data_IF_701160423379
#
_entry.id   IF_701160423379
#
_cell.length_a   1.000
_cell.length_b   1.000
_cell.length_c   1.000
_cell.angle_alpha   90.00
_cell.angle_beta   90.00
_cell.angle_gamma   90.00
#
_symmetry.space_group_name_H-M   'P 1'
#
loop_
_entity.id
_entity.type
_entity.pdbx_description
1 polymer ?
#
# COMPACT_ATOMS: atom_id res chain seq x y z
N UNK A 1 11.37 -6.37 -12.89
CA UNK A 1 11.21 -4.63 -12.19
C UNK A 1 9.83 -4.15 -12.80
N UNK A 2 8.74 -3.91 -12.05
CA UNK A 2 7.90 -3.17 -12.08
C UNK A 2 7.84 -1.80 -11.49
N UNK A 3 8.42 -0.97 -12.31
CA UNK A 3 7.72 1.13 -11.95
C UNK A 3 7.27 1.64 -13.00
N UNK A 4 6.53 2.76 -12.18
CA UNK A 4 5.86 3.80 -12.56
C UNK A 4 5.20 3.92 -14.29
N UNK A 5 6.01 3.64 -15.18
CA UNK A 5 5.73 3.75 -16.48
C UNK A 5 4.99 1.87 -16.88
N UNK A 6 5.86 0.85 -16.47
CA UNK A 6 4.98 0.04 -16.45
C UNK A 6 3.36 0.05 -16.01
N UNK A 7 3.22 0.23 -14.66
CA UNK A 7 1.49 0.63 -14.50
C UNK A 7 0.89 1.23 -15.26
N UNK A 8 1.73 2.37 -16.07
CA UNK A 8 0.73 3.34 -16.90
C UNK A 8 0.60 2.42 -18.07
N UNK A 9 1.54 1.56 -18.90
CA UNK A 9 0.96 0.76 -19.85
C UNK A 9 0.13 -0.25 -19.35
N UNK A 10 -0.20 -0.55 -18.16
CA UNK A 10 -1.33 -1.21 -18.17
C UNK A 10 -2.42 -0.27 -17.79
N UNK A 11 -2.33 0.48 -17.32
CA UNK A 11 -3.71 1.86 -17.31
C UNK A 11 -3.95 2.04 -18.66
N UNK A 12 -3.08 2.19 -19.54
CA UNK A 12 -3.93 2.01 -21.05
C UNK A 12 -4.18 0.98 -21.10
N UNK A 13 -3.57 -0.24 -21.29
CA UNK A 13 -4.46 -1.70 -21.67
C UNK A 13 -5.81 -1.75 -20.57
N UNK A 14 -5.71 -1.38 -19.36
CA UNK A 14 -7.01 -1.76 -18.67
C UNK A 14 -8.31 -0.46 -18.83
N UNK A 15 -7.90 0.76 -19.27
CA UNK A 15 -9.12 1.20 -20.07
C UNK A 15 -9.10 1.18 -21.21
N UNK A 16 -8.77 0.81 -21.88
CA UNK A 16 -8.99 -0.06 -23.30
C UNK A 16 -9.47 -0.98 -23.85
N UNK A 17 -9.30 -1.90 -22.36
CA UNK A 17 -10.60 -2.89 -22.35
C UNK A 17 -12.39 -2.61 -21.38
N UNK A 18 -12.02 -1.38 -21.36
CA UNK A 18 -13.09 -0.70 -20.60
C UNK A 18 -13.39 -0.61 -18.88
N UNK A 19 -12.16 -1.22 -18.60
CA UNK A 19 -12.54 -0.41 -16.95
C UNK A 19 -12.13 0.61 -16.50
N UNK A 20 -13.03 1.05 -15.75
CA UNK A 20 -12.92 2.23 -15.18
C UNK A 20 -11.62 2.90 -14.71
N UNK A 21 -10.37 3.98 -14.81
CA UNK A 21 -9.49 4.06 -14.71
C UNK A 21 -9.48 5.42 -14.08
N UNK A 22 -8.59 5.77 -13.34
CA UNK A 22 -8.85 7.15 -12.70
C UNK A 22 -7.50 7.68 -11.78
N UNK A 23 -7.14 8.56 -11.15
CA UNK A 23 -6.26 9.12 -10.37
C UNK A 23 -6.75 9.59 -8.97
N UNK A 24 -6.35 9.16 -8.07
CA UNK A 24 -7.10 10.08 -6.77
C UNK A 24 -6.46 11.21 -6.29
N UNK A 25 -4.91 11.04 -6.86
CA UNK A 25 -4.00 12.77 -6.56
C UNK A 25 -2.87 12.19 -7.27
N UNK A 26 -1.96 13.06 -6.82
CA UNK A 26 -0.34 12.65 -7.41
C UNK A 26 0.92 12.75 -6.29
N UNK A 27 1.45 12.45 -6.54
CA UNK A 27 3.05 12.12 -5.92
C UNK A 27 3.72 13.19 -5.60
N UNK A 28 4.80 13.01 -4.93
CA UNK A 28 5.71 13.89 -4.68
C UNK A 28 6.39 14.81 -6.01
N UNK A 29 6.68 13.84 -7.20
CA UNK A 29 7.22 14.28 -8.27
C UNK A 29 5.81 14.87 -9.39
N UNK A 30 4.75 14.68 -8.93
CA UNK A 30 3.92 15.02 -9.97
C UNK A 30 2.97 13.89 -10.72
N UNK A 31 3.27 12.51 -10.36
CA UNK A 31 3.36 11.21 -11.16
C UNK A 31 1.87 10.95 -10.30
N UNK A 32 0.57 10.57 -11.35
CA UNK A 32 -0.68 10.44 -10.91
C UNK A 32 -0.51 8.84 -9.96
N UNK A 33 -1.17 8.87 -8.94
CA UNK A 33 -1.92 7.95 -8.15
C UNK A 33 -2.67 7.22 -8.53
N UNK A 34 -2.67 6.30 -9.66
CA UNK A 34 -3.82 5.36 -10.52
C UNK A 34 -4.27 4.72 -9.56
N UNK A 35 -5.71 4.45 -9.89
CA UNK A 35 -7.10 4.20 -9.69
C UNK A 35 -7.57 3.11 -10.38
N UNK A 36 -8.08 1.67 -9.98
CA UNK A 36 -8.61 1.18 -10.96
C UNK A 36 -10.03 0.93 -10.67
N UNK A 37 -11.73 0.74 -10.64
CA UNK A 37 -12.83 0.51 -10.70
C UNK A 37 -13.12 -1.02 -11.06
N UNK A 38 -13.55 -1.90 -10.08
CA UNK A 38 -14.46 -3.06 -10.94
C UNK A 38 -15.59 -3.51 -9.87
N UNK A 39 -16.78 -3.62 -11.22
CA UNK A 39 -17.99 -4.09 -9.82
C UNK A 39 -18.80 -2.82 -10.08
N UNK A 40 -20.10 -3.25 -9.18
CA UNK A 40 -21.03 -2.19 -9.37
C UNK A 40 -20.52 -0.40 -8.22
N UNK A 41 -20.91 0.60 -8.28
CA UNK A 41 -20.35 1.46 -8.19
C UNK A 41 -21.31 2.03 -6.78
N UNK A 42 -22.52 1.21 -6.85
CA UNK A 42 -23.56 1.27 -5.52
C UNK A 42 -23.44 -0.03 -4.54
N UNK A 43 -23.89 0.24 -3.26
CA UNK A 43 -23.05 -0.52 -2.36
C UNK A 43 -22.27 -0.65 -1.55
N UNK A 44 -21.85 -1.84 -0.95
CA UNK A 44 -20.59 -1.59 -0.17
C UNK A 44 -19.32 -1.56 -1.24
N UNK A 45 -17.98 -1.28 -1.23
CA UNK A 45 -17.32 -0.69 -1.22
C UNK A 45 -15.70 -1.37 -0.83
N UNK A 46 -14.82 -1.48 -1.55
CA UNK A 46 -13.36 -2.34 -0.82
C UNK A 46 -12.52 -1.15 -1.33
N UNK A 47 -11.05 -1.13 -0.87
CA UNK A 47 -10.30 -0.64 -1.17
C UNK A 47 -9.14 -1.62 -0.98
N UNK A 48 -8.44 -2.22 -2.19
CA UNK A 48 -7.12 -2.89 -2.78
C UNK A 48 -6.25 -1.91 -2.67
N UNK A 49 -4.87 -1.56 -1.93
CA UNK A 49 -3.73 -0.89 -2.27
C UNK A 49 -2.38 -1.72 -1.94
N UNK A 50 -1.59 -1.56 -2.76
CA UNK A 50 -0.07 -1.69 -2.75
C UNK A 50 0.72 -0.92 -3.11
N UNK A 51 2.20 -1.14 -2.68
CA UNK A 51 3.02 -0.42 -3.08
C UNK A 51 3.67 1.11 -2.17
N UNK A 52 2.96 1.10 -1.04
CA UNK A 52 3.10 2.64 -0.44
C UNK A 52 4.52 2.39 0.62
N UNK A 53 5.07 1.53 0.54
CA UNK A 53 6.38 0.77 0.61
C UNK A 53 6.96 0.97 -0.48
N UNK A 54 8.08 2.16 -0.81
CA UNK A 54 8.69 1.58 -1.53
C UNK A 54 9.90 0.14 -2.27
N UNK A 55 10.27 -0.61 -1.35
CA UNK A 55 10.99 -1.40 -1.34
C UNK A 55 10.09 -2.75 -1.96
N UNK A 56 8.39 -2.54 -1.48
CA UNK A 56 7.74 -3.52 -1.18
C UNK A 56 7.02 -3.48 -3.03
N UNK A 57 7.64 -2.99 -3.80
CA UNK A 57 7.21 -2.64 -4.90
C UNK A 57 6.11 -3.68 -5.69
N UNK A 58 7.29 -5.18 -5.26
CA UNK A 58 5.91 -6.39 -5.97
C UNK A 58 4.81 -6.62 -5.43
N UNK A 59 3.92 -5.93 -4.15
CA UNK A 59 3.03 -5.76 -4.01
C UNK A 59 2.18 -4.89 -5.09
N UNK A 60 2.71 -3.86 -5.74
CA UNK A 60 2.37 -3.07 -6.61
C UNK A 60 1.74 -3.92 -8.28
N UNK A 61 2.57 -4.93 -8.36
CA UNK A 61 2.53 -6.12 -9.31
C UNK A 61 1.19 -6.63 -9.08
N UNK A 62 1.35 -7.37 -7.58
CA UNK A 62 0.28 -8.29 -7.21
C UNK A 62 -0.88 -7.93 -7.19
N UNK A 63 -1.29 -6.36 -6.85
CA UNK A 63 -2.67 -5.88 -6.76
C UNK A 63 -2.82 -5.28 -8.20
N UNK A 64 -2.08 -5.67 -9.52
CA UNK A 64 -2.27 -5.14 -10.27
C UNK A 64 -2.70 -6.26 -11.11
N UNK A 65 -2.21 -7.53 -10.81
CA UNK A 65 -2.61 -8.51 -11.39
C UNK A 65 -4.04 -9.25 -10.59
N UNK A 66 -4.47 -8.62 -9.52
CA UNK A 66 -5.68 -8.56 -8.98
C UNK A 66 -6.88 -7.85 -9.79
N UNK A 67 -6.18 -6.69 -10.25
CA UNK A 67 -7.20 -6.13 -10.96
C UNK A 67 -7.44 -6.37 -11.98
N UNK A 68 -6.24 -7.23 -13.12
CA UNK A 68 -6.24 -8.20 -14.25
C UNK A 68 -7.16 -9.14 -14.25
N UNK A 69 -7.28 -9.92 -12.82
CA UNK A 69 -8.18 -11.10 -12.42
C UNK A 69 -9.88 -10.59 -12.49
N UNK A 70 -10.01 -9.48 -11.90
CA UNK A 70 -11.48 -9.57 -11.33
C UNK A 70 -11.95 -8.73 -12.61
N UNK A 71 -11.25 -7.94 -13.40
CA UNK A 71 -12.07 -7.23 -14.40
C UNK A 71 -13.14 -7.76 -15.35
N UNK A 72 -13.22 -8.98 -15.10
CA UNK A 72 -13.93 -10.00 -16.34
C UNK A 72 -15.01 -11.00 -15.32
N UNK A 73 -14.57 -10.63 -13.57
CA UNK A 73 -15.72 -11.36 -13.26
C UNK A 73 -16.87 -10.52 -12.86
N UNK A 74 -17.57 -11.54 -12.25
CA UNK A 74 -18.91 -10.65 -11.58
C UNK A 74 -18.78 -10.68 -10.00
N UNK A 75 -18.07 -9.62 -10.07
CA UNK A 75 -17.49 -9.74 -8.29
C UNK A 75 -18.97 -8.91 -7.99
N UNK A 76 -19.73 -9.35 -6.72
CA UNK A 76 -20.60 -8.43 -6.13
C UNK A 76 -20.42 -7.22 -5.66
N UNK A 77 -19.51 -6.95 -5.36
CA UNK A 77 -19.41 -5.59 -4.84
C UNK A 77 -17.91 -4.80 -5.49
N UNK A 78 -18.06 -3.49 -5.19
CA UNK A 78 -17.43 -2.84 -5.80
C UNK A 78 -15.68 -2.70 -5.29
N UNK A 79 -14.92 -2.25 -6.25
CA UNK A 79 -13.37 -2.86 -6.00
C UNK A 79 -13.06 -2.13 -6.46
N UNK A 80 -12.36 -0.80 -5.58
CA UNK A 80 -11.35 -0.06 -6.17
C UNK A 80 -9.38 -0.28 -5.86
N UNK A 81 -8.87 -0.75 -6.82
CA UNK A 81 -7.61 -1.22 -6.48
C UNK A 81 -6.60 0.11 -7.16
N UNK A 82 -5.72 0.12 -6.13
CA UNK A 82 -4.66 1.53 -6.07
C UNK A 82 -3.27 0.24 -6.08
N UNK A 83 -2.60 -0.11 -6.99
CA UNK A 83 -1.53 -1.09 -7.55
C UNK A 83 -0.23 -0.14 -6.58
N UNK A 84 -0.27 1.31 -6.86
CA UNK A 84 1.30 1.36 -6.77
C UNK A 84 0.55 2.85 -5.80
N UNK A 85 0.44 3.59 -4.49
CA UNK A 85 0.65 4.15 -3.58
C UNK A 85 1.70 5.10 -3.73
N UNK A 86 2.85 4.68 -3.91
CA UNK A 86 4.04 5.40 -3.60
C UNK A 86 4.72 5.17 -5.17
N UNK A 87 4.46 6.10 -6.00
CA UNK A 87 4.76 5.78 -7.13
C UNK A 87 6.23 6.15 -7.61
N UNK A 88 6.59 7.11 -6.96
CA UNK A 88 8.06 7.87 -7.11
C UNK A 88 8.54 6.93 -6.66
N UNK A 89 8.78 6.54 -4.73
CA UNK A 89 9.28 5.22 -4.04
C UNK A 89 9.55 4.11 -4.63
N UNK A 90 8.63 3.41 -5.29
CA UNK A 90 8.63 2.19 -6.18
C UNK A 90 9.83 2.13 -7.07
N UNK A 91 9.81 3.30 -7.95
CA UNK A 91 10.02 3.93 -8.96
C UNK A 91 11.90 4.14 -8.92
N UNK A 92 12.34 4.79 -7.74
CA UNK A 92 13.47 5.16 -7.03
C UNK A 92 13.90 3.71 -6.26
N UNK A 93 13.27 3.04 -5.81
CA UNK A 93 13.98 1.79 -5.46
C UNK A 93 14.44 0.59 -6.07
N UNK A 94 13.97 0.77 -7.38
CA UNK A 94 14.09 -0.10 -9.29
C UNK A 94 15.10 0.32 -9.54
N UNK A 95 15.19 1.93 -10.18
CA UNK A 95 15.74 2.31 -11.27
C UNK A 95 16.45 3.30 -10.82
N UNK A 96 16.93 3.80 -9.18
CA UNK A 96 17.80 4.57 -8.49
C UNK A 96 17.62 5.69 -8.92
N UNK A 97 17.99 6.82 -8.03
CA UNK A 97 18.34 8.48 -8.10
C UNK A 97 18.41 8.93 -9.44
N UNK A 98 18.91 8.50 -10.32
CA UNK A 98 18.83 8.94 -11.85
C UNK A 98 17.46 9.01 -12.57
N UNK A 99 16.46 8.79 -12.10
CA UNK A 99 14.72 8.78 -12.34
C UNK A 99 14.52 10.14 -12.13
N UNK A 100 15.11 10.59 -10.95
CA UNK A 100 14.74 12.02 -10.30
C UNK A 100 15.87 13.00 -10.44
N UNK A 101 15.91 13.58 -11.59
CA UNK A 101 17.50 14.70 -11.36
C UNK A 101 17.41 15.66 -10.55
N UNK A 102 16.00 15.83 -10.34
CA UNK A 102 15.99 17.14 -9.31
C UNK A 102 15.91 16.72 -7.91
N UNK A 103 15.96 15.57 -7.45
CA UNK A 103 15.80 15.56 -6.33
C UNK A 103 16.78 14.85 -5.70
N UNK A 104 17.53 14.05 -7.24
CA UNK A 104 19.25 13.23 -6.75
C UNK A 104 19.89 13.65 -6.00
N UNK A 105 20.77 15.15 -5.59
CA UNK A 105 21.43 15.21 -4.80
C UNK A 105 20.72 15.26 -3.27
N UNK A 106 19.30 15.04 -3.17
CA UNK A 106 19.08 14.72 -1.99
C UNK A 106 18.70 13.93 -1.50
N UNK A 107 18.46 12.83 -2.49
CA UNK A 107 17.87 11.27 -2.48
C UNK A 107 19.37 10.68 -2.20
N UNK A 108 20.44 11.17 -2.71
CA UNK A 108 22.05 10.53 -2.52
C UNK A 108 22.21 10.80 -0.42
N UNK A 109 22.01 12.29 -0.37
CA UNK A 109 22.46 12.63 1.43
C UNK A 109 21.55 11.70 2.05
N UNK A 110 20.53 11.57 2.15
CA UNK A 110 19.08 11.00 2.82
C UNK A 110 19.74 9.28 2.52
N UNK A 111 20.54 8.47 1.99
CA UNK A 111 20.61 7.36 1.53
C UNK A 111 22.36 7.35 2.00
N UNK A 112 22.69 8.46 2.72
CA UNK A 112 24.38 8.24 3.03
C UNK A 112 25.12 8.30 2.26
N UNK A 113 25.16 8.98 1.50
CA UNK A 113 26.02 9.08 -0.24
C UNK A 113 25.83 7.51 -1.43
N UNK A 114 25.05 6.53 -0.70
CA UNK A 114 24.72 5.53 -1.18
C UNK A 114 24.14 5.37 -2.52
N UNK A 115 24.18 4.78 -3.47
CA UNK A 115 23.86 5.00 -4.90
C UNK A 115 22.68 4.01 -5.11
N UNK A 116 22.92 2.83 -4.13
CA UNK A 116 21.89 1.60 -4.33
C UNK A 116 20.71 2.09 -3.04
N UNK A 117 19.27 1.87 -4.05
CA UNK A 117 17.81 2.10 -3.15
C UNK A 117 17.23 0.88 -3.13
N UNK A 118 17.68 -0.20 -3.50
CA UNK A 118 16.53 -1.31 -3.13
C UNK A 118 15.92 -1.27 -1.90
N UNK A 119 16.69 -1.09 -0.79
CA UNK A 119 16.66 -1.08 0.49
C UNK A 119 14.97 -0.20 0.78
N UNK A 120 15.32 0.67 -0.07
CA UNK A 120 14.22 2.26 0.41
C UNK A 120 13.18 2.00 0.29
N UNK A 121 12.48 2.46 1.65
CA UNK A 121 10.87 2.49 1.66
C UNK A 121 10.21 3.84 1.82
N UNK A 122 10.75 4.53 1.98
CA UNK A 122 9.71 6.07 2.05
C UNK A 122 9.86 6.41 0.62
N UNK A 123 8.68 7.63 0.78
CA UNK A 123 8.78 8.94 -0.21
C UNK A 123 10.03 9.17 -0.84
N UNK A 124 9.91 10.50 -1.98
CA UNK A 124 11.43 11.06 -2.51
C UNK A 124 11.90 11.98 -1.36
N UNK A 125 10.61 12.44 -0.74
CA UNK A 125 10.84 13.51 1.02
C UNK A 125 11.39 12.44 1.89
N UNK A 126 11.54 11.43 2.16
CA UNK A 126 12.14 10.37 2.70
C UNK A 126 11.43 10.53 4.07
N UNK A 127 10.02 10.28 3.34
CA UNK A 127 8.71 10.07 4.84
C UNK A 127 8.45 8.66 4.62
N UNK A 128 8.20 8.00 5.26
CA UNK A 128 7.85 6.75 5.81
C UNK A 128 6.13 7.21 5.55
N UNK A 129 5.54 6.13 4.44
CA UNK A 129 4.54 7.01 3.88
C UNK A 129 3.55 6.29 4.98
N UNK A 130 3.46 5.12 5.39
CA UNK A 130 3.05 4.12 6.32
C UNK A 130 3.02 4.37 7.84
N UNK A 131 3.78 5.65 7.90
CA UNK A 131 3.84 6.02 9.67
C UNK A 131 3.24 7.57 9.64
N UNK A 132 2.66 7.91 8.27
CA UNK A 132 2.27 9.65 8.19
C UNK A 132 1.05 9.77 8.24
N UNK A 133 0.00 8.32 8.40
CA UNK A 133 -0.92 8.81 8.51
C UNK A 133 -1.71 9.22 10.27
N UNK A 134 -2.92 9.98 10.45
CA UNK A 134 -3.56 10.25 11.95
C UNK A 134 -3.66 9.23 12.32
N UNK A 135 -3.23 8.22 13.20
CA UNK A 135 -2.90 7.25 14.07
C UNK A 135 -2.02 7.08 14.83
N UNK A 136 -1.95 7.70 16.38
CA UNK A 136 -0.61 7.55 16.89
C UNK A 136 0.23 8.35 16.05
N UNK A 137 0.35 9.33 15.51
CA UNK A 137 1.06 9.90 14.64
C UNK A 137 2.35 10.21 14.94
N UNK A 138 4.21 9.71 14.93
CA UNK A 138 4.96 10.01 15.64
C UNK A 138 5.17 9.22 16.88
N UNK A 139 4.54 8.50 17.53
CA UNK A 139 4.30 7.67 18.42
C UNK A 139 4.71 5.83 18.39
N UNK A 140 5.50 5.60 16.97
CA UNK A 140 6.06 4.32 16.73
C UNK A 140 7.23 4.43 17.45
N UNK A 141 7.46 2.73 17.65
CA UNK A 141 9.17 2.74 18.69
C UNK A 141 10.20 2.94 17.92
N UNK A 142 10.02 2.53 16.49
CA UNK A 142 10.41 3.02 14.82
C UNK A 142 11.06 3.83 14.65
N UNK A 143 10.25 5.40 14.97
CA UNK A 143 10.04 6.33 14.22
C UNK A 143 11.73 7.45 14.59
N UNK A 144 12.10 7.78 13.86
CA UNK A 144 12.75 8.62 13.59
C UNK A 144 12.79 9.99 13.47
N UNK A 145 13.05 10.96 13.57
CA UNK A 145 13.18 12.36 14.23
C UNK A 145 13.33 13.22 12.55
N UNK A 146 14.15 12.87 11.76
CA UNK A 146 14.02 13.34 10.28
C UNK A 146 14.16 12.73 9.43
N UNK A 147 14.25 13.14 8.22
CA UNK A 147 13.53 12.52 6.54
C UNK A 147 14.68 11.33 6.56
N UNK A 148 14.72 10.46 6.02
CA UNK A 148 15.41 9.01 6.29
C UNK A 148 14.72 8.17 5.09
N UNK A 149 15.77 7.05 4.90
CA UNK A 149 15.22 6.17 4.08
C UNK A 149 13.90 4.96 4.33
N UNK A 150 13.54 5.26 6.01
CA UNK A 150 12.32 4.48 6.71
C UNK A 150 12.01 5.30 7.63
N UNK A 151 10.77 4.96 7.69
CA UNK A 151 10.53 5.01 9.93
C UNK A 151 10.32 6.70 10.46
N UNK A 152 10.73 7.45 9.17
CA UNK A 152 10.29 9.16 9.64
C UNK A 152 8.64 9.34 9.26
N UNK A 153 8.14 9.21 9.83
CA UNK A 153 6.64 10.12 10.16
C UNK A 153 6.27 11.30 9.18
N UNK A 154 7.05 11.99 8.81
CA UNK A 154 6.83 13.44 8.64
C UNK A 154 6.64 14.22 9.63
N UNK A 155 6.69 15.94 9.29
CA UNK A 155 6.35 16.92 9.93
C UNK A 155 5.26 16.64 11.13
N UNK A 156 3.83 16.54 10.08
CA UNK A 156 2.77 15.96 10.58
C UNK A 156 1.72 15.00 10.05
N UNK A 157 0.41 14.52 10.57
CA UNK A 157 -0.21 13.62 9.95
C UNK A 157 -1.01 14.03 8.54
N UNK A 158 -0.59 12.86 7.37
CA UNK A 158 -1.01 13.29 5.81
C UNK A 158 -0.54 14.56 5.58
N UNK A 159 1.29 15.21 5.93
CA UNK A 159 1.58 16.15 5.41
C UNK A 159 1.92 15.44 3.74
N UNK A 160 2.15 14.34 3.77
CA UNK A 160 2.71 13.75 2.33
C UNK A 160 1.45 14.19 1.19
N UNK A 161 1.85 14.01 -0.04
CA UNK A 161 0.62 14.31 -0.67
C UNK A 161 -0.06 12.79 -1.34
N UNK A 162 0.75 11.96 -1.16
CA UNK A 162 0.54 10.49 -1.50
C UNK A 162 -0.46 9.98 -0.20
N UNK A 163 -0.66 10.32 1.18
CA UNK A 163 -1.00 10.51 2.20
C UNK A 163 -2.45 10.52 2.25
N UNK A 164 -2.42 11.80 1.63
CA UNK A 164 -3.30 13.30 2.03
C UNK A 164 -4.51 12.89 0.73
N UNK A 165 -4.00 12.24 -0.49
CA UNK A 165 -4.42 11.70 -1.33
C UNK A 165 -5.02 10.57 -1.19
N UNK A 166 -5.09 9.34 -0.46
CA UNK A 166 -5.59 8.31 -0.15
C UNK A 166 -6.36 8.71 1.21
N UNK A 167 -6.11 9.25 1.36
CA UNK A 167 -6.66 9.85 2.85
C UNK A 167 -8.03 10.19 2.72
N UNK A 168 -7.95 11.34 1.71
CA UNK A 168 -9.61 11.84 1.42
C UNK A 168 -9.89 10.93 -0.19
N UNK A 169 -9.43 10.30 -0.45
CA UNK A 169 -10.14 9.05 -1.34
C UNK A 169 -10.97 8.18 -0.34
N UNK A 170 -10.10 7.19 0.78
CA UNK A 170 -11.00 6.34 1.80
C UNK A 170 -11.97 7.05 2.35
N UNK A 171 -11.78 8.85 2.82
CA UNK A 171 -13.43 9.47 3.41
C UNK A 171 -14.44 9.71 2.38
N UNK A 172 -13.78 9.57 0.85
CA UNK A 172 -14.67 9.63 0.17
C UNK A 172 -15.67 8.54 0.02
N UNK A 173 -15.03 7.36 -0.72
CA UNK A 173 -15.00 6.30 -0.91
C UNK A 173 -16.46 5.54 0.38
N UNK A 174 -15.95 5.56 1.65
CA UNK A 174 -16.56 5.16 2.92
C UNK A 174 -16.17 3.60 2.66
N UNK A 175 -15.23 3.12 2.28
CA UNK A 175 -15.18 1.20 2.19
C UNK A 175 -15.68 0.43 3.17
N UNK A 176 -16.46 -0.26 3.24
CA UNK A 176 -16.60 -1.29 4.22
C UNK A 176 -15.28 -1.92 4.44
N UNK A 177 -14.62 -2.46 3.55
CA UNK A 177 -13.11 -2.87 3.64
C UNK A 177 -11.87 -2.09 3.40
N UNK A 178 -10.85 -1.91 3.46
CA UNK A 178 -9.30 -2.01 3.14
C UNK A 178 -8.46 -2.87 3.20
N UNK A 179 -7.86 -3.22 2.06
CA UNK A 179 -6.55 -4.52 2.57
C UNK A 179 -5.54 -3.55 1.73
N UNK A 180 -4.65 -3.69 2.83
CA UNK A 180 -3.56 -3.29 2.55
C UNK A 180 -1.93 -3.66 2.02
N UNK A 181 -1.76 -4.05 1.07
CA UNK A 181 -0.57 -5.23 0.92
C UNK A 181 1.19 -4.86 1.04
N UNK A 182 1.53 -5.64 1.72
CA UNK A 182 2.64 -5.52 2.05
C UNK A 182 3.52 -6.34 1.79
N UNK A 183 4.69 -6.72 2.24
CA UNK A 183 6.31 -7.74 2.09
C UNK A 183 6.75 -7.41 3.11
N UNK A 184 7.64 -8.52 4.07
CA UNK A 184 7.13 -9.81 3.62
C UNK A 184 6.83 -10.13 5.13
N UNK A 185 5.62 -11.76 5.05
CA UNK A 185 5.83 -12.56 6.36
C UNK A 185 4.72 -13.21 6.32
N UNK A 186 3.86 -13.35 5.27
CA UNK A 186 2.48 -14.37 5.41
C UNK A 186 1.12 -14.26 6.15
N UNK A 187 1.29 -13.28 6.63
CA UNK A 187 0.93 -12.49 8.29
C UNK A 187 -0.71 -11.42 7.62
N UNK A 188 -1.62 -11.59 8.29
CA UNK A 188 -2.44 -10.66 8.25
C UNK A 188 -3.08 -9.89 9.64
N UNK A 189 -2.45 -8.73 9.85
CA UNK A 189 -2.59 -7.82 10.69
C UNK A 189 -3.92 -6.89 10.56
N UNK A 190 -5.15 -7.10 12.32
CA UNK A 190 -5.85 -6.74 12.21
C UNK A 190 -6.45 -5.49 13.16
N UNK A 191 -5.75 -4.98 14.11
CA UNK A 191 -5.96 -4.79 15.68
C UNK A 191 -5.00 -3.23 15.64
N UNK A 192 -6.20 -1.94 15.84
CA UNK A 192 -5.27 -1.22 16.16
C UNK A 192 -6.31 -0.45 17.36
N UNK A 193 -6.41 -1.09 18.83
CA UNK A 193 -7.77 -0.50 20.12
C UNK A 193 -8.53 -0.38 19.50
N UNK A 194 -9.64 -1.02 18.68
CA UNK A 194 -11.26 -1.40 18.81
C UNK A 194 -11.07 -2.10 19.80
N UNK A 195 -12.18 -2.12 20.29
CA UNK A 195 -12.70 -3.28 21.21
C UNK A 195 -14.42 -3.33 20.67
N UNK A 196 -14.74 -4.82 21.79
CA UNK A 196 -15.99 -5.52 21.60
C UNK A 196 -16.81 -5.87 20.22
N UNK A 197 -17.87 -5.15 19.95
CA UNK A 197 -18.15 -5.73 18.76
C UNK A 197 -17.15 -5.16 17.47
N UNK A 198 -16.75 -4.30 17.34
CA UNK A 198 -15.88 -3.99 16.38
C UNK A 198 -14.76 -4.66 15.87
N UNK A 199 -14.34 -5.11 17.47
CA UNK A 199 -13.07 -6.24 17.38
C UNK A 199 -13.49 -7.56 16.66
N UNK A 200 -14.31 -8.02 17.42
CA UNK A 200 -15.20 -9.31 17.08
C UNK A 200 -15.49 -9.31 15.68
N UNK A 201 -16.07 -8.11 15.09
CA UNK A 201 -16.22 -8.07 13.39
C UNK A 201 -14.70 -8.35 12.32
N UNK A 202 -13.63 -7.30 12.77
CA UNK A 202 -12.49 -7.31 12.36
C UNK A 202 -11.52 -8.59 12.84
N UNK A 203 -11.74 -9.27 13.76
CA UNK A 203 -11.20 -10.70 13.97
C UNK A 203 -11.86 -11.60 13.33
N UNK A 204 -13.13 -11.50 12.67
CA UNK A 204 -13.65 -12.74 11.81
C UNK A 204 -13.43 -12.32 10.69
N UNK A 205 -13.48 -11.29 10.01
CA UNK A 205 -13.00 -10.79 8.55
C UNK A 205 -11.44 -10.98 8.19
N UNK A 206 -10.24 -10.72 9.49
CA UNK A 206 -8.99 -11.29 8.82
C UNK A 206 -9.22 -12.41 9.17
N UNK A 207 -10.01 -13.24 9.87
CA UNK A 207 -9.42 -14.90 10.11
C UNK A 207 -10.13 -15.65 8.56
N UNK A 208 -10.81 -15.07 7.90
CA UNK A 208 -11.50 -15.53 6.54
C UNK A 208 -10.05 -15.25 5.82
N UNK A 209 -10.32 -14.03 5.80
CA UNK A 209 -9.13 -13.57 4.77
C UNK A 209 -8.01 -14.73 5.05
N UNK A 210 -7.25 -14.64 6.09
CA UNK A 210 -6.13 -15.23 6.75
C UNK A 210 -6.41 -17.06 5.98
N UNK A 211 -7.37 -17.22 6.74
CA UNK A 211 -7.81 -18.90 5.99
C UNK A 211 -7.63 -19.65 4.72
N UNK A 212 -8.35 -18.16 3.74
CA UNK A 212 -8.27 -18.22 2.19
C UNK A 212 -6.82 -18.30 2.26
N UNK A 213 -6.12 -17.38 2.42
CA UNK A 213 -4.81 -17.24 1.68
C UNK A 213 -3.52 -18.29 2.18
N UNK A 214 -3.67 -18.48 3.68
CA UNK A 214 -2.78 -19.62 4.00
C UNK A 214 -2.12 -19.25 5.19
N UNK A 215 -2.50 -17.84 5.44
CA UNK A 215 -1.52 -16.37 6.34
C UNK A 215 -1.79 -16.67 7.84
N UNK A 216 -0.66 -16.54 8.34
CA UNK A 216 -1.06 -16.12 9.77
C UNK A 216 -1.62 -15.51 10.52
N UNK A 217 -2.63 -15.12 11.15
CA UNK A 217 -3.94 -14.17 11.93
C UNK A 217 -2.76 -13.65 12.87
N UNK A 218 -2.32 -12.62 12.85
CA UNK A 218 -1.47 -11.89 13.95
C UNK A 218 -2.40 -11.05 14.85
N UNK A 219 -2.40 -11.27 15.91
CA UNK A 219 -3.37 -10.45 17.56
C UNK A 219 -2.23 -9.26 17.56
N UNK A 220 -2.95 -8.65 18.06
CA UNK A 220 -2.38 -7.27 18.75
C UNK A 220 -2.24 -5.94 17.96
N UNK A 221 -2.25 -4.97 18.63
CA UNK A 221 -2.14 -3.77 17.74
C UNK A 221 -0.28 -3.61 17.59
N UNK A 222 0.71 -4.27 18.53
CA UNK A 222 2.06 -4.35 18.15
C UNK A 222 2.64 -3.32 18.36
N UNK A 223 2.42 -1.97 18.80
CA UNK A 223 2.60 -0.89 19.07
C UNK A 223 2.60 0.15 17.60
N UNK A 224 1.90 -0.45 16.42
CA UNK A 224 1.37 0.37 15.31
C UNK A 224 1.04 1.62 15.76
N UNK A 225 1.60 2.62 14.67
CA UNK A 225 1.50 4.46 15.07
C UNK A 225 1.82 4.28 13.67
N UNK A 226 0.96 5.52 12.99
CA UNK A 226 0.71 6.27 11.93
C UNK A 226 0.30 5.52 10.51
N UNK A 227 -0.15 3.77 10.72
CA UNK A 227 0.05 3.20 9.32
C UNK A 227 -1.39 3.49 8.64
N UNK A 228 -1.73 3.04 7.34
CA UNK A 228 -3.48 3.65 6.48
C UNK A 228 -4.56 2.44 7.54
N UNK A 229 -3.47 0.93 7.78
CA UNK A 229 -4.49 0.28 8.18
C UNK A 229 -5.45 0.82 9.92
N UNK A 230 -3.92 1.34 10.17
CA UNK A 230 -4.76 1.98 12.15
C UNK A 230 -5.31 2.81 11.94
N UNK A 231 -5.32 3.89 10.92
CA UNK A 231 -5.76 5.24 10.80
C UNK A 231 -7.37 5.09 9.87
N UNK A 232 -7.86 4.15 9.24
CA UNK A 232 -8.62 3.19 8.65
C UNK A 232 -9.56 2.80 10.04
N UNK A 233 -9.22 1.90 10.79
CA UNK A 233 -9.86 1.50 12.19
C UNK A 233 -9.97 2.73 12.85
N UNK A 234 -9.02 3.64 13.09
CA UNK A 234 -9.85 4.83 13.89
C UNK A 234 -10.96 5.37 13.42
N UNK A 235 -11.23 5.72 11.70
CA UNK A 235 -12.14 5.72 11.34
C UNK A 235 -13.79 4.76 10.87
N UNK A 236 -13.34 3.89 11.80
CA UNK A 236 -14.31 2.56 11.84
C UNK A 236 -14.21 2.08 10.74
N UNK A 237 -13.69 2.16 10.01
CA UNK A 237 -13.30 0.87 8.74
C UNK A 237 -12.64 -0.17 9.33
N UNK A 238 -13.51 -1.33 8.72
CA UNK A 238 -12.26 -2.65 8.59
C UNK A 238 -10.93 -2.52 8.06
N UNK A 239 -10.00 -2.84 8.33
CA UNK A 239 -8.74 -2.41 7.83
C UNK A 239 -7.94 -3.89 8.00
N UNK A 240 -7.01 -4.35 6.80
CA UNK A 240 -6.49 -5.33 7.43
C UNK A 240 -4.78 -4.75 6.98
N UNK A 241 -3.63 -5.01 7.12
CA UNK A 241 -2.67 -5.02 6.76
C UNK A 241 -2.47 -6.95 6.55
N UNK A 242 -1.77 -7.07 5.00
CA UNK A 242 -1.53 -8.46 4.43
C UNK A 242 0.51 -8.30 4.12
N UNK A 243 0.93 -8.70 5.04
CA UNK A 243 2.08 -9.05 4.50
C UNK A 243 2.32 -9.82 3.31
N UNK A 244 2.38 -9.96 2.38
CA UNK A 244 2.98 -11.62 1.31
C UNK A 244 3.54 -11.50 1.33
N UNK A 245 4.09 -12.63 0.66
CA UNK A 245 5.70 -13.31 0.47
C UNK A 245 5.95 -14.06 1.41
N UNK A 246 6.40 -14.91 1.13
CA UNK A 246 7.03 -16.06 2.28
C UNK A 246 7.82 -15.35 3.36
N UNK A 247 8.18 -15.31 4.68
CA UNK A 247 9.10 -15.17 5.31
C UNK A 247 10.50 -15.77 4.82
N UNK A 248 10.25 -16.78 3.92
CA UNK A 248 11.63 -17.35 4.15
C UNK A 248 12.35 -16.27 3.12
N UNK A 249 12.29 -15.67 2.03
CA UNK A 249 12.82 -14.67 1.88
C UNK A 249 13.46 -13.08 2.45
N UNK A 250 13.88 -12.61 1.71
CA UNK A 250 14.53 -11.41 2.19
C UNK A 250 14.57 -10.07 1.11
N UNK A 251 14.49 -8.57 1.56
CA UNK A 251 14.56 -7.78 0.85
C UNK A 251 16.26 -7.52 -0.14
N UNK A 252 16.19 -7.29 -0.72
CA UNK A 252 15.31 -6.74 -2.01
C UNK A 252 14.44 -7.88 -2.65
N UNK A 253 13.07 -7.55 -2.85
CA UNK A 253 12.29 -8.82 -3.25
C UNK A 253 12.62 -8.38 -5.39
N UNK A 254 11.52 -9.51 -5.79
CA UNK A 254 11.85 -9.56 -7.17
C UNK A 254 10.25 -10.37 -7.53
N UNK A 255 9.89 -10.33 -9.20
CA UNK A 255 8.83 -11.05 -9.11
C UNK A 255 8.58 -12.33 -9.08
N UNK A 256 9.13 -13.35 -8.99
CA UNK A 256 9.23 -14.44 -8.83
C UNK A 256 9.16 -14.62 -7.20
N UNK A 257 8.95 -13.61 -6.42
CA UNK A 257 8.94 -14.01 -5.11
C UNK A 257 7.39 -13.50 -4.58
N UNK A 258 6.50 -13.13 -5.69
CA UNK A 258 5.54 -13.82 -5.89
C UNK A 258 4.78 -15.33 -6.32
N UNK A 259 5.78 -16.13 -6.63
CA UNK A 259 5.36 -17.48 -6.67
C UNK A 259 4.45 -18.07 -5.70
N UNK A 260 3.48 -18.80 -5.78
CA UNK A 260 3.01 -19.04 -4.40
C UNK A 260 1.81 -18.37 -3.72
N UNK A 261 1.66 -16.87 -4.62
CA UNK A 261 0.71 -15.73 -3.93
C UNK A 261 -0.62 -15.49 -4.85
N UNK A 262 -1.05 -17.28 -6.07
CA UNK A 262 -1.91 -16.61 -6.67
C UNK A 262 -3.24 -16.86 -5.99
N UNK A 263 -3.47 -17.16 -4.75
CA UNK A 263 -4.94 -17.46 -3.91
C UNK A 263 -5.18 -15.89 -3.55
N UNK A 264 -4.18 -15.16 -3.55
CA UNK A 264 -4.46 -13.14 -3.51
C UNK A 264 -5.14 -13.14 -4.91
N UNK A 265 -5.75 -13.58 -6.02
CA UNK A 265 -6.06 -13.13 -6.68
C UNK A 265 -7.29 -12.91 -6.85
N UNK A 266 -8.26 -13.99 -6.02
CA UNK A 266 -9.45 -14.20 -5.74
C UNK A 266 -10.32 -14.35 -4.22
N UNK A 267 -9.60 -12.95 -4.02
CA UNK A 267 -10.08 -12.69 -2.59
C UNK A 267 -10.97 -11.58 -2.56
#
# INVERSE_FOLDING_TARGET
>A
MYVYDDLRKDCCRMCGEGVDCGSIGRSVSGAHIICFHVGPLSGDQIIVQGGIHAREWVTALLVMRMAFAARNSDVGMGVFFLPMTNPDGCTLAQAGADAFPEHKAELLRLNGGGSDFALWKANLRGVDLNCNFDARHGKGASNVAAPAPESYPGPYPESEPETAALARFTRAVRPAITLSYHALGREVYYEFGQTGERLARDERIARLVADELGYTLVPGDLGSAGGYKDWCITQGITALTLETVSPHRSHPLNERDLDGEENNLWI
#
